data_IF_216228833610
#
_entry.id   IF_216228833610
#
_cell.length_a   1.000
_cell.length_b   1.000
_cell.length_c   1.000
_cell.angle_alpha   90.00
_cell.angle_beta   90.00
_cell.angle_gamma   90.00
#
_symmetry.space_group_name_H-M   'P 1'
#
loop_
_entity.id
_entity.type
_entity.pdbx_description
1 polymer ?
#
# COMPACT_ATOMS: atom_id res chain seq x y z
N UNK A 1 0.10 20.72 -3.70
CA UNK A 1 1.10 21.15 -2.79
C UNK A 1 1.69 22.65 -3.09
N UNK A 2 1.55 23.85 -1.56
CA UNK A 2 1.46 24.97 -1.67
C UNK A 2 3.11 25.49 -1.04
N UNK A 3 3.89 25.46 -1.76
CA UNK A 3 5.37 26.33 -1.02
C UNK A 3 5.02 27.66 -0.60
N UNK A 4 5.29 27.89 0.69
CA UNK A 4 5.22 29.08 1.47
C UNK A 4 6.13 29.92 1.43
N UNK A 5 7.09 29.35 1.01
CA UNK A 5 7.71 30.43 0.56
C UNK A 5 8.26 31.38 -0.87
N UNK A 6 7.47 30.86 -1.90
CA UNK A 6 6.79 31.38 -3.42
C UNK A 6 5.95 31.97 -3.37
N UNK A 7 4.85 31.39 -2.50
CA UNK A 7 3.16 31.57 -2.62
C UNK A 7 2.58 30.74 -3.62
N UNK A 8 3.37 29.59 -4.13
CA UNK A 8 3.29 29.28 -5.49
C UNK A 8 2.66 27.76 -4.79
N UNK A 9 1.11 27.49 -5.69
CA UNK A 9 0.23 26.04 -5.67
C UNK A 9 0.38 25.33 -7.01
N UNK A 10 1.09 24.31 -6.86
CA UNK A 10 0.82 23.34 -7.25
C UNK A 10 -0.11 21.95 -7.31
N UNK A 11 -0.46 22.23 -8.42
CA UNK A 11 -1.50 20.34 -8.54
C UNK A 11 -0.33 19.09 -8.99
N UNK A 12 -0.07 18.42 -7.88
CA UNK A 12 0.86 17.17 -8.02
C UNK A 12 0.38 16.36 -9.32
N UNK A 13 -0.87 15.81 -8.34
CA UNK A 13 -1.45 14.73 -9.53
C UNK A 13 -3.41 15.26 -9.23
N UNK A 14 -3.86 14.42 -10.67
CA UNK A 14 -5.40 14.90 -10.43
C UNK A 14 -5.84 13.94 -10.87
N UNK A 15 -7.19 12.96 -10.88
CA UNK A 15 -7.69 12.04 -11.56
C UNK A 15 -7.55 10.89 -10.87
N UNK A 16 -6.93 11.12 -9.75
CA UNK A 16 -6.35 9.32 -8.86
C UNK A 16 -7.30 8.79 -8.18
N UNK A 17 -7.62 7.65 -7.85
CA UNK A 17 -8.43 6.97 -7.32
C UNK A 17 -8.33 6.98 -5.30
N UNK A 18 -7.29 6.46 -5.30
CA UNK A 18 -6.68 6.53 -3.89
C UNK A 18 -5.32 7.14 -3.59
N UNK A 19 -5.04 6.90 -2.37
CA UNK A 19 -3.77 7.70 -1.97
C UNK A 19 -3.54 7.02 -0.74
N UNK A 20 -2.15 7.45 -0.12
CA UNK A 20 -1.38 6.71 1.26
C UNK A 20 -0.36 7.80 1.45
N UNK A 21 -0.68 8.71 2.49
CA UNK A 21 0.33 9.42 3.18
C UNK A 21 1.47 8.83 4.51
N UNK A 22 2.40 9.00 4.53
CA UNK A 22 3.05 8.52 5.92
C UNK A 22 2.56 9.62 7.27
N UNK A 23 1.50 8.16 7.53
CA UNK A 23 0.12 8.53 8.96
C UNK A 23 1.39 8.65 10.10
N UNK A 24 2.41 8.29 10.16
CA UNK A 24 3.25 7.95 11.31
C UNK A 24 4.43 8.96 11.37
N UNK A 25 5.12 9.76 10.18
CA UNK A 25 5.59 10.89 9.97
C UNK A 25 5.29 12.20 9.05
N UNK A 26 3.89 13.19 9.58
CA UNK A 26 3.66 14.31 8.91
C UNK A 26 5.02 15.07 8.09
N UNK A 27 5.95 15.10 8.55
CA UNK A 27 6.72 15.39 8.18
C UNK A 27 7.21 15.31 6.51
N UNK A 28 7.38 13.52 6.81
CA UNK A 28 7.50 13.03 4.90
C UNK A 28 6.85 13.16 4.04
N UNK A 29 7.31 14.16 2.92
CA UNK A 29 6.93 14.79 1.80
C UNK A 29 6.22 13.75 0.88
N UNK A 30 6.03 12.58 0.58
CA UNK A 30 6.30 11.36 -0.30
C UNK A 30 4.50 11.42 -0.02
N UNK A 31 3.74 11.14 -1.42
CA UNK A 31 2.27 10.44 -1.54
C UNK A 31 2.53 9.43 -2.54
N UNK A 32 1.79 8.07 -1.99
CA UNK A 32 1.94 7.33 -3.20
C UNK A 32 -0.04 7.45 -3.34
N UNK A 33 -0.20 7.19 -4.53
CA UNK A 33 -1.45 7.32 -5.24
C UNK A 33 -1.68 6.23 -6.51
N UNK A 34 -3.09 5.64 -6.86
CA UNK A 34 -3.71 5.30 -8.33
C UNK A 34 -3.88 5.89 -8.93
N UNK A 35 -3.24 5.88 -10.19
CA UNK A 35 -4.11 6.79 -11.33
C UNK A 35 -4.56 5.28 -12.26
N UNK A 36 -6.30 5.61 -12.99
CA UNK A 36 -6.75 4.99 -13.81
C UNK A 36 -5.93 4.91 -15.18
N UNK A 37 -5.95 4.09 -15.82
CA UNK A 37 -5.19 4.47 -17.54
C UNK A 37 -6.44 4.23 -18.37
N UNK A 38 -6.06 5.68 -19.16
CA UNK A 38 -7.20 5.66 -20.04
C UNK A 38 -7.14 4.71 -21.65
N UNK A 39 -8.35 4.23 -22.27
CA UNK A 39 -8.00 3.63 -23.22
C UNK A 39 -7.48 4.17 -24.84
N UNK A 40 -6.54 3.81 -25.32
CA UNK A 40 -6.44 4.23 -26.54
C UNK A 40 -7.28 4.80 -27.70
N UNK A 41 -8.32 4.19 -27.61
CA UNK A 41 -9.28 3.64 -28.20
C UNK A 41 -10.66 5.05 -28.13
N UNK A 42 -11.03 5.79 -28.93
CA UNK A 42 -12.32 6.59 -28.55
C UNK A 42 -12.23 7.15 -27.22
N UNK A 43 -11.54 7.98 -27.19
CA UNK A 43 -11.00 9.00 -25.74
C UNK A 43 -12.39 10.45 -26.23
N UNK A 44 -13.04 10.22 -25.28
CA UNK A 44 -15.07 10.99 -25.20
C UNK A 44 -14.33 11.97 -23.93
N UNK A 45 -14.40 13.32 -23.71
CA UNK A 45 -14.55 13.73 -22.27
C UNK A 45 -15.49 13.59 -20.98
N UNK A 46 -15.36 12.90 -19.99
CA UNK A 46 -16.19 12.49 -19.32
C UNK A 46 -16.40 11.02 -19.48
N UNK A 47 -16.03 10.46 -20.96
CA UNK A 47 -15.95 9.12 -20.61
C UNK A 47 -15.16 8.29 -19.59
N UNK A 48 -15.25 7.18 -18.87
CA UNK A 48 -15.00 6.26 -17.95
C UNK A 48 -13.92 4.92 -19.00
N UNK A 49 -13.82 5.63 -19.97
CA UNK A 49 -13.34 4.02 -21.08
C UNK A 49 -11.94 3.98 -20.71
N UNK A 50 -11.37 3.21 -19.25
CA UNK A 50 -10.41 2.98 -19.10
C UNK A 50 -10.43 1.29 -19.17
N UNK A 51 -8.69 1.23 -18.86
CA UNK A 51 -7.95 0.13 -18.78
C UNK A 51 -8.44 -0.60 -17.88
N UNK A 52 -8.60 -1.90 -17.44
CA UNK A 52 -8.79 -3.06 -16.31
C UNK A 52 -7.86 -2.88 -15.39
N UNK A 53 -6.46 -2.85 -15.64
CA UNK A 53 -5.36 -2.15 -14.52
C UNK A 53 -5.32 -1.22 -14.44
N UNK A 54 -4.70 -1.19 -12.94
CA UNK A 54 -4.01 0.52 -12.42
C UNK A 54 -2.69 1.04 -12.26
N UNK A 55 -2.51 1.68 -12.54
CA UNK A 55 -0.93 2.34 -11.95
C UNK A 55 -1.25 2.95 -10.58
N UNK A 56 0.53 2.76 -9.84
CA UNK A 56 1.04 3.45 -8.99
C UNK A 56 2.16 4.26 -9.43
N UNK A 57 1.45 5.31 -8.22
CA UNK A 57 2.90 6.86 -8.61
C UNK A 57 2.88 6.95 -7.11
N UNK A 58 4.44 7.31 -6.91
CA UNK A 58 5.20 8.07 -5.72
C UNK A 58 5.30 9.58 -6.14
N UNK A 59 4.78 10.53 -5.72
CA UNK A 59 5.33 12.18 -6.01
C UNK A 59 5.54 12.61 -4.81
N UNK A 60 7.02 13.77 -4.88
CA UNK A 60 7.60 14.50 -3.72
C UNK A 60 6.62 15.97 -3.89
N UNK A 61 6.33 16.50 -1.97
CA UNK A 61 5.98 17.86 -2.21
C UNK A 61 6.25 18.60 -3.12
N UNK A 62 7.64 18.52 -2.99
CA UNK A 62 8.55 19.64 -3.42
C UNK A 62 8.79 19.43 -5.48
N UNK A 63 8.35 18.49 -6.05
CA UNK A 63 7.97 18.04 -7.47
C UNK A 63 7.37 19.18 -8.38
N UNK A 64 7.98 19.95 -9.19
CA UNK A 64 7.34 20.82 -9.79
C UNK A 64 7.11 20.20 -11.47
N UNK A 65 7.53 19.12 -12.28
CA UNK A 65 7.68 18.85 -13.23
C UNK A 65 7.32 17.36 -13.17
N UNK A 66 6.73 16.83 -14.28
CA UNK A 66 6.80 15.78 -14.24
C UNK A 66 7.85 14.64 -15.12
N UNK A 67 8.73 13.48 -14.61
CA UNK A 67 9.50 13.01 -14.68
C UNK A 67 9.03 12.67 -16.42
N UNK A 68 7.98 12.26 -16.81
CA UNK A 68 7.86 11.90 -18.29
C UNK A 68 6.69 13.18 -19.25
N UNK A 69 7.55 12.94 -20.51
CA UNK A 69 6.97 13.55 -21.73
C UNK A 69 6.18 13.03 -22.17
N UNK A 70 4.22 13.11 -22.11
CA UNK A 70 3.57 12.07 -22.56
C UNK A 70 2.65 12.88 -23.40
N UNK A 71 2.61 12.36 -24.68
CA UNK A 71 1.80 12.92 -25.84
C UNK A 71 0.52 12.53 -25.77
N UNK A 72 -0.56 13.58 -25.49
CA UNK A 72 -1.94 13.33 -25.59
C UNK A 72 -3.03 13.15 -26.71
N UNK A 73 -1.86 14.31 -27.53
CA UNK A 73 -2.75 15.29 -28.66
C UNK A 73 -3.42 13.87 -30.01
N UNK A 74 -2.16 12.95 -30.13
CA UNK A 74 -2.25 12.20 -31.34
C UNK A 74 -3.67 10.94 -31.05
N UNK A 75 -3.48 10.49 -29.82
CA UNK A 75 -4.45 9.65 -29.21
C UNK A 75 -5.76 9.61 -28.73
N UNK A 76 -6.33 10.91 -27.48
CA UNK A 76 -6.59 11.52 -26.29
C UNK A 76 -7.03 12.81 -26.53
N UNK A 77 -7.41 13.46 -27.72
CA UNK A 77 -8.07 14.38 -28.31
C UNK A 77 -10.07 13.78 -28.94
N UNK A 78 -11.03 14.45 -28.16
CA UNK A 78 -12.13 14.14 -28.27
C UNK A 78 -12.46 14.94 -29.58
N UNK A 79 -13.27 13.51 -30.46
CA UNK A 79 -13.45 13.84 -31.68
C UNK A 79 -15.02 15.42 -32.12
N UNK A 80 -14.74 15.04 -30.82
CA UNK A 80 -16.28 16.01 -31.41
C UNK A 80 -16.26 17.45 -30.17
N UNK A 81 -15.24 17.60 -29.74
CA UNK A 81 -14.90 19.16 -28.88
C UNK A 81 -13.67 19.27 -29.52
N UNK A 82 -12.76 18.52 -30.21
CA UNK A 82 -11.34 18.92 -30.54
C UNK A 82 -10.68 19.20 -29.29
N UNK A 83 -11.09 18.89 -28.02
CA UNK A 83 -10.17 19.15 -26.91
C UNK A 83 -9.08 17.97 -26.20
N UNK A 84 -8.20 18.11 -26.13
CA UNK A 84 -7.01 17.28 -25.96
C UNK A 84 -7.24 16.77 -23.94
N UNK A 85 -7.29 15.44 -23.78
CA UNK A 85 -7.30 14.99 -21.99
C UNK A 85 -6.81 16.00 -21.03
N UNK A 86 -7.30 16.48 -20.49
CA UNK A 86 -6.56 16.99 -18.84
C UNK A 86 -5.99 15.95 -18.30
N UNK A 87 -4.62 15.93 -18.35
CA UNK A 87 -3.68 15.23 -17.49
C UNK A 87 -2.82 15.88 -16.37
N UNK A 88 -2.46 15.02 -15.16
CA UNK A 88 -1.68 16.29 -14.32
C UNK A 88 -1.51 14.94 -13.55
N UNK A 89 -0.03 14.66 -13.80
CA UNK A 89 0.88 13.77 -12.80
C UNK A 89 2.20 14.10 -12.61
N UNK A 90 2.46 14.60 -11.84
CA UNK A 90 4.13 14.40 -11.62
C UNK A 90 5.03 13.82 -10.67
N UNK A 91 3.83 12.66 -10.75
CA UNK A 91 4.66 11.35 -9.63
C UNK A 91 6.01 10.48 -11.08
N UNK A 92 6.60 9.86 -10.12
CA UNK A 92 7.30 8.91 -10.38
C UNK A 92 6.43 7.74 -9.94
N UNK A 93 5.96 7.04 -11.52
CA UNK A 93 5.77 5.31 -11.84
C UNK A 93 6.50 4.23 -10.47
N UNK A 94 5.44 3.57 -9.68
CA UNK A 94 5.79 2.43 -8.66
C UNK A 94 5.54 1.14 -9.64
N UNK A 95 4.40 0.77 -10.12
CA UNK A 95 4.06 -0.27 -10.73
C UNK A 95 3.12 0.18 -11.63
N UNK A 96 3.31 -0.20 -13.04
CA UNK A 96 2.57 -0.34 -14.19
C UNK A 96 1.26 -0.75 -14.27
N UNK A 97 1.05 -1.89 -14.02
CA UNK A 97 0.02 -2.77 -13.83
C UNK A 97 -0.06 -3.32 -14.88
N UNK A 98 0.54 -2.79 -16.03
CA UNK A 98 0.36 -3.63 -17.47
C UNK A 98 0.00 -5.34 -18.03
N UNK A 99 -0.09 -6.13 -18.06
CA UNK A 99 -0.20 -7.28 -18.54
C UNK A 99 0.67 -7.68 -20.14
N UNK A 100 0.96 -8.87 -20.49
CA UNK A 100 1.78 -9.20 -21.44
C UNK A 100 0.82 -9.03 -22.54
N UNK A 101 -0.63 -9.19 -22.59
CA UNK A 101 -1.20 -8.92 -23.70
C UNK A 101 -2.19 -7.76 -23.74
N UNK A 102 -1.84 -6.90 -23.21
CA UNK A 102 -2.53 -5.31 -22.96
C UNK A 102 -1.53 -4.68 -24.09
N UNK A 103 -2.30 -3.90 -24.78
CA UNK A 103 -1.99 -2.99 -25.79
C UNK A 103 -1.42 -2.26 -24.79
N UNK A 104 0.24 -1.24 -24.67
CA UNK A 104 0.83 -0.50 -24.64
C UNK A 104 0.37 1.06 -24.76
N UNK A 105 -0.26 1.89 -23.79
CA UNK A 105 -1.12 3.64 -24.16
C UNK A 105 0.30 4.05 -23.98
N UNK A 106 0.28 5.65 -23.95
CA UNK A 106 1.34 6.43 -23.75
C UNK A 106 1.55 6.74 -22.28
N UNK A 107 0.54 6.05 -21.14
CA UNK A 107 0.67 6.34 -19.92
C UNK A 107 2.42 4.78 -19.56
N UNK A 108 2.00 4.01 -20.55
CA UNK A 108 3.00 2.62 -20.03
C UNK A 108 4.07 3.24 -20.41
N UNK A 109 4.76 4.28 -19.35
CA UNK A 109 6.48 5.20 -19.78
C UNK A 109 7.63 3.58 -20.25
N UNK A 110 7.10 2.21 -19.14
CA UNK A 110 8.63 1.24 -19.30
C UNK A 110 7.71 0.82 -20.39
N UNK A 111 6.81 0.92 -21.53
CA UNK A 111 6.05 -0.37 -22.40
C UNK A 111 5.30 -1.48 -21.68
N UNK A 112 5.71 -2.66 -22.34
CA UNK A 112 5.07 -4.00 -21.58
C UNK A 112 6.25 -5.15 -21.82
N UNK A 113 7.78 -5.06 -22.01
CA UNK A 113 8.54 -5.33 -22.03
C UNK A 113 8.84 -6.35 -20.34
N UNK A 114 8.79 -7.44 -20.34
CA UNK A 114 8.59 -8.15 -18.97
C UNK A 114 7.37 -7.87 -18.43
N UNK A 115 6.21 -8.03 -18.66
CA UNK A 115 4.67 -7.79 -18.04
C UNK A 115 5.35 -9.45 -17.81
N UNK A 116 4.20 -9.16 -16.71
CA UNK A 116 3.14 -10.63 -16.54
C UNK A 116 1.92 -10.67 -17.27
N UNK A 117 1.97 -12.15 -17.06
CA UNK A 117 0.49 -12.62 -17.96
C UNK A 117 -0.44 -12.30 -17.70
N UNK A 118 -0.94 -11.26 -16.72
CA UNK A 118 -1.79 -10.89 -16.36
C UNK A 118 -1.82 -9.81 -16.15
N UNK A 119 -2.67 -8.49 -16.36
CA UNK A 119 -2.66 -6.93 -15.81
C UNK A 119 -3.16 -7.26 -14.34
N UNK A 120 -2.82 -6.00 -13.24
CA UNK A 120 -2.86 -6.12 -12.21
C UNK A 120 -3.60 -4.61 -11.86
N UNK A 121 -4.26 -4.46 -10.47
CA UNK A 121 -5.04 -3.12 -10.17
C UNK A 121 -4.41 -3.28 -8.59
N UNK A 122 -4.26 -2.05 -7.69
CA UNK A 122 -3.70 -2.04 -6.49
C UNK A 122 -4.80 -1.44 -5.81
N UNK A 123 -4.62 -2.49 -4.69
CA UNK A 123 -5.45 -1.00 -3.64
C UNK A 123 -3.94 -0.35 -2.15
N UNK A 124 -3.93 0.61 -2.20
CA UNK A 124 -2.82 0.95 -1.00
C UNK A 124 -3.30 1.04 -0.11
N UNK A 125 -2.00 0.75 1.02
CA UNK A 125 -2.84 0.36 2.62
C UNK A 125 -2.72 1.17 3.69
N UNK A 126 -1.50 1.20 3.34
CA UNK A 126 -0.88 2.24 4.12
C UNK A 126 1.02 2.60 4.13
N UNK A 127 1.04 3.47 4.12
CA UNK A 127 3.11 3.85 4.21
C UNK A 127 3.40 3.83 5.50
N UNK A 128 4.16 3.43 5.78
CA UNK A 128 4.92 3.16 6.80
C UNK A 128 6.22 2.19 6.68
N UNK A 129 7.12 2.23 7.84
CA UNK A 129 8.59 1.84 7.78
C UNK A 129 9.26 1.97 6.84
N UNK A 130 8.79 3.05 5.49
CA UNK A 130 10.00 3.66 4.55
C UNK A 130 9.40 2.37 3.40
N UNK A 131 8.06 1.97 3.31
CA UNK A 131 7.70 1.69 2.19
C UNK A 131 6.19 1.90 1.94
N UNK A 132 5.38 0.97 1.04
CA UNK A 132 3.96 0.85 0.80
C UNK A 132 3.67 -0.81 1.29
N UNK A 133 2.56 -0.89 2.25
CA UNK A 133 1.59 -1.64 2.14
C UNK A 133 0.69 -1.65 0.64
N UNK A 134 0.31 -2.74 0.41
CA UNK A 134 -0.72 -2.93 -0.60
C UNK A 134 -1.01 -3.90 -1.64
N UNK A 135 -2.03 -4.34 -1.46
CA UNK A 135 -2.65 -5.23 -2.26
C UNK A 135 -2.27 -5.60 -3.38
N UNK A 136 -2.21 -6.44 -4.58
CA UNK A 136 -2.17 -6.65 -5.99
C UNK A 136 -3.48 -7.82 -6.37
N UNK A 137 -4.25 -7.46 -7.11
CA UNK A 137 -5.53 -8.28 -7.61
C UNK A 137 -5.48 -8.54 -9.42
N UNK A 138 -5.41 -9.55 -9.79
CA UNK A 138 -5.37 -9.98 -11.14
C UNK A 138 -6.63 -8.58 -11.65
N UNK A 139 -6.29 -7.95 -12.77
CA UNK A 139 -7.33 -7.10 -13.20
C UNK A 139 -8.53 -8.16 -14.11
N UNK A 140 -8.20 -9.66 -14.20
CA UNK A 140 -8.93 -10.05 -15.32
C UNK A 140 -9.92 -11.37 -14.23
N UNK A 141 -9.46 -11.21 -12.66
CA UNK A 141 -10.09 -11.81 -12.12
C UNK A 141 -10.75 -11.51 -10.83
N UNK A 142 -12.18 -10.88 -11.36
CA UNK A 142 -12.84 -10.35 -10.13
C UNK A 142 -13.13 -11.56 -8.99
N UNK A 143 -12.74 -11.38 -7.81
CA UNK A 143 -13.57 -11.89 -6.87
C UNK A 143 -12.29 -13.40 -6.47
N UNK A 144 -10.96 -13.52 -6.48
CA UNK A 144 -10.17 -14.75 -6.56
C UNK A 144 -9.54 -15.11 -4.92
N UNK A 145 -9.49 -15.35 -4.32
CA UNK A 145 -9.05 -15.32 -2.30
C UNK A 145 -8.04 -16.38 -1.83
N UNK A 146 -7.57 -16.94 -2.89
CA UNK A 146 -6.53 -17.77 -2.49
C UNK A 146 -6.08 -17.56 -4.21
N UNK A 147 -4.15 -16.75 -3.87
CA UNK A 147 -3.73 -16.89 -5.28
C UNK A 147 -3.95 -15.78 -6.28
N UNK A 148 -3.42 -14.46 -6.24
CA UNK A 148 -3.48 -13.50 -7.22
C UNK A 148 -4.97 -12.43 -6.86
N UNK A 149 -5.51 -12.80 -5.97
CA UNK A 149 -6.99 -11.43 -5.82
C UNK A 149 -6.68 -10.79 -4.58
N UNK A 150 -5.53 -10.39 -3.75
CA UNK A 150 -5.98 -9.59 -2.55
C UNK A 150 -5.14 -10.19 -1.70
N UNK A 151 -3.59 -10.75 -1.84
CA UNK A 151 -2.52 -10.94 -1.25
C UNK A 151 -1.86 -9.09 -0.38
N UNK A 152 -1.27 -9.11 1.12
CA UNK A 152 -0.77 -7.78 0.96
C UNK A 152 0.46 -8.27 0.61
N UNK A 153 1.07 -6.95 0.51
CA UNK A 153 2.65 -6.90 0.14
C UNK A 153 3.28 -5.69 0.46
N UNK A 154 4.54 -5.75 0.60
CA UNK A 154 5.32 -4.41 0.94
C UNK A 154 6.43 -4.52 -0.11
N UNK A 155 6.81 -3.02 -0.51
CA UNK A 155 7.57 -2.40 -1.18
C UNK A 155 8.12 -1.69 -0.50
N UNK A 156 9.86 -1.61 -0.93
CA UNK A 156 10.28 -0.36 0.10
C UNK A 156 10.76 0.83 -1.10
N UNK A 157 10.67 1.94 -0.49
CA UNK A 157 11.11 2.83 -1.00
C UNK A 157 12.55 3.16 -1.98
N UNK A 158 13.47 2.32 -1.41
CA UNK A 158 14.46 2.11 -1.94
C UNK A 158 14.77 1.52 -3.30
N UNK A 159 14.24 0.65 -3.15
CA UNK A 159 14.07 -0.30 -4.01
C UNK A 159 12.97 0.14 -5.47
N UNK A 160 11.96 1.26 -5.27
CA UNK A 160 10.81 1.44 -6.33
C UNK A 160 12.02 3.12 -6.86
N UNK A 161 12.52 3.62 -6.13
CA UNK A 161 13.55 4.31 -6.08
C UNK A 161 15.39 4.46 -7.36
N UNK A 162 15.21 2.86 -7.08
CA UNK A 162 16.32 2.29 -8.05
C UNK A 162 16.31 2.67 -9.30
N UNK A 163 17.88 3.72 -9.90
CA UNK A 163 17.97 3.81 -11.45
C UNK A 163 17.72 2.96 -11.88
N UNK A 164 17.68 1.38 -11.99
CA UNK A 164 17.31 0.46 -12.92
C UNK A 164 15.75 -0.14 -12.23
N UNK A 165 14.77 0.50 -11.59
CA UNK A 165 13.49 -0.20 -11.19
C UNK A 165 12.64 0.45 -12.25
N UNK A 166 12.22 -0.69 -12.90
CA UNK A 166 10.96 -0.87 -14.12
C UNK A 166 9.79 -0.87 -13.63
N UNK A 167 8.84 -0.30 -13.70
CA UNK A 167 8.03 -0.36 -13.23
C UNK A 167 6.54 -1.53 -14.11
N UNK A 168 6.97 -2.00 -14.99
CA UNK A 168 6.50 -3.15 -15.37
C UNK A 168 6.57 -4.21 -14.99
N UNK A 169 8.14 -4.98 -15.20
CA UNK A 169 8.72 -5.74 -14.39
C UNK A 169 8.20 -5.62 -12.62
N UNK A 170 8.13 -4.50 -12.04
CA UNK A 170 8.08 -4.20 -10.91
C UNK A 170 7.13 -4.81 -10.44
N UNK A 171 5.67 -5.15 -11.23
CA UNK A 171 4.30 -6.01 -10.99
C UNK A 171 4.44 -7.15 -10.05
N UNK A 172 5.85 -7.67 -10.52
CA UNK A 172 6.07 -9.35 -10.21
C UNK A 172 7.71 -9.18 -9.81
N UNK A 173 7.99 -8.30 -9.11
CA UNK A 173 9.51 -8.17 -8.79
C UNK A 173 9.82 -9.18 -7.41
N UNK A 174 10.59 -9.98 -7.44
CA UNK A 174 10.89 -10.54 -6.00
C UNK A 174 11.51 -9.84 -4.80
N UNK A 175 11.14 -8.13 -5.19
CA UNK A 175 11.77 -7.38 -4.42
C UNK A 175 10.01 -6.83 -3.02
N UNK A 176 8.66 -7.29 -3.79
CA UNK A 176 7.64 -7.79 -3.19
C UNK A 176 7.23 -8.44 -2.35
N UNK A 177 7.89 -8.07 -0.75
CA UNK A 177 7.78 -8.77 -0.22
C UNK A 177 6.18 -9.54 0.12
N UNK A 178 5.61 -10.58 0.24
CA UNK A 178 4.24 -10.85 0.51
C UNK A 178 4.11 -11.07 1.92
N UNK A 179 3.45 -10.77 2.86
CA UNK A 179 3.26 -10.48 4.33
C UNK A 179 2.22 -11.16 4.29
N UNK A 180 0.99 -11.36 3.92
CA UNK A 180 -0.28 -11.86 4.04
C UNK A 180 -0.69 -12.85 3.02
N UNK A 181 -1.83 -14.05 3.14
CA UNK A 181 -2.54 -14.31 2.13
C UNK A 181 -3.50 -13.08 1.89
N UNK A 182 -4.30 -12.10 2.68
CA UNK A 182 -5.07 -11.41 2.46
C UNK A 182 -5.08 -10.60 3.54
N UNK A 183 -6.11 -9.33 3.47
CA UNK A 183 -5.66 -8.50 4.64
C UNK A 183 -7.03 -8.37 5.65
N UNK A 184 -7.28 -9.54 5.98
CA UNK A 184 -8.63 -9.97 7.03
C UNK A 184 -7.49 -9.53 8.18
N UNK A 185 -6.31 -10.10 8.44
CA UNK A 185 -5.33 -10.29 9.55
C UNK A 185 -4.28 -8.91 9.52
N UNK A 186 -3.77 -8.41 8.56
CA UNK A 186 -2.76 -7.43 8.10
C UNK A 186 -3.73 -6.75 6.97
N UNK A 187 -4.26 -5.39 7.67
CA UNK A 187 -5.11 -4.82 7.04
C UNK A 187 -4.46 -3.22 7.44
N UNK A 188 -5.54 -1.63 7.41
CA UNK A 188 -5.52 -0.77 7.61
C UNK A 188 -5.49 -0.62 9.21
N UNK A 189 -6.02 -1.13 9.86
CA UNK A 189 -6.11 -1.17 11.29
C UNK A 189 -4.79 -1.95 11.97
N UNK A 190 -3.76 -3.18 11.68
CA UNK A 190 -2.61 -3.41 11.88
C UNK A 190 -1.70 -2.46 11.91
N UNK A 191 -1.14 -3.23 12.89
CA UNK A 191 0.00 -2.04 12.96
C UNK A 191 1.70 -3.21 12.55
N UNK A 192 2.30 -2.29 11.68
CA UNK A 192 3.16 -3.44 11.42
C UNK A 192 4.66 -2.49 11.43
N UNK A 193 5.64 -3.43 11.37
CA UNK A 193 7.01 -2.96 11.58
C UNK A 193 8.05 -3.88 11.30
N UNK A 194 9.40 -3.13 11.36
CA UNK A 194 10.44 -4.10 10.86
C UNK A 194 11.44 -3.95 11.86
N UNK A 195 12.15 -5.69 12.32
CA UNK A 195 12.68 -5.65 13.40
C UNK A 195 13.66 -6.67 12.90
N UNK A 196 15.30 -5.79 13.12
CA UNK A 196 15.98 -6.91 12.71
C UNK A 196 16.06 -7.98 11.01
N UNK A 197 15.52 -7.16 10.18
CA UNK A 197 15.50 -7.09 8.73
C UNK A 197 14.08 -7.81 8.72
N UNK A 198 13.37 -8.60 9.45
CA UNK A 198 12.53 -9.51 9.87
C UNK A 198 10.98 -8.69 9.72
N UNK A 199 9.53 -9.11 9.09
CA UNK A 199 8.74 -8.30 9.15
C UNK A 199 7.70 -8.89 9.79
N UNK A 200 7.15 -8.01 10.67
CA UNK A 200 5.85 -8.06 11.81
C UNK A 200 4.84 -7.21 11.53
N UNK A 201 3.39 -7.73 11.87
CA UNK A 201 2.04 -7.05 12.30
C UNK A 201 1.66 -7.69 13.72
N UNK A 202 0.86 -6.36 13.91
CA UNK A 202 -0.22 -6.80 14.94
C UNK A 202 -1.45 -6.63 14.82
N UNK A 203 -2.45 -7.15 15.34
CA UNK A 203 -4.16 -7.33 15.00
C UNK A 203 -4.78 -7.08 16.26
N UNK A 204 -5.80 -7.16 16.30
CA UNK A 204 -6.91 -7.06 17.22
C UNK A 204 -7.56 -8.37 16.57
N UNK A 205 -7.82 -9.39 17.56
CA UNK A 205 -8.98 -11.12 17.31
C UNK A 205 -9.44 -10.97 18.52
N UNK A 206 -10.82 -11.20 17.81
CA UNK A 206 -11.48 -11.04 18.89
C UNK A 206 -11.63 -10.25 20.39
N UNK A 207 -10.96 -10.57 21.23
CA UNK A 207 -10.51 -10.15 22.68
C UNK A 207 -8.83 -9.99 22.58
N UNK A 208 -8.33 -10.03 21.98
CA UNK A 208 -6.75 -10.79 22.26
C UNK A 208 -5.82 -9.57 21.23
N UNK A 209 -4.67 -9.45 21.58
CA UNK A 209 -3.90 -8.75 20.69
C UNK A 209 -3.14 -10.11 19.77
N UNK A 210 -2.66 -10.09 18.79
CA UNK A 210 -2.23 -10.99 17.94
C UNK A 210 -1.04 -10.46 17.41
N UNK A 211 0.99 -10.75 17.49
CA UNK A 211 1.84 -10.75 17.16
C UNK A 211 2.25 -12.02 15.65
N UNK A 212 2.08 -10.94 14.87
CA UNK A 212 2.60 -12.12 13.56
C UNK A 212 3.88 -11.64 13.10
N UNK A 213 5.22 -12.98 13.45
CA UNK A 213 6.09 -12.73 12.28
C UNK A 213 6.10 -13.28 11.16
N UNK A 214 6.48 -12.80 10.45
CA UNK A 214 6.15 -13.05 8.89
C UNK A 214 7.28 -14.19 8.20
N UNK A 215 6.83 -15.16 7.64
CA UNK A 215 7.91 -15.67 7.64
C UNK A 215 8.32 -15.76 5.63
N UNK A 216 9.56 -16.30 5.26
CA UNK A 216 10.30 -16.26 4.04
C UNK A 216 9.53 -16.82 2.79
N UNK A 217 8.13 -17.83 3.32
CA UNK A 217 7.35 -18.60 2.10
C UNK A 217 6.26 -18.08 2.07
N UNK A 218 5.85 -18.62 0.67
CA UNK A 218 4.94 -18.59 -0.15
C UNK A 218 3.95 -18.78 0.32
N UNK A 219 4.13 -20.26 1.36
CA UNK A 219 3.37 -21.07 1.96
C UNK A 219 2.89 -21.21 3.31
N UNK A 220 3.51 -20.39 3.92
CA UNK A 220 3.12 -19.76 5.20
C UNK A 220 3.53 -18.50 5.53
N UNK A 221 2.77 -17.61 5.13
CA UNK A 221 2.93 -16.39 5.91
C UNK A 221 3.14 -16.08 7.08
N UNK A 222 3.06 -17.05 8.12
CA UNK A 222 3.15 -16.96 9.38
C UNK A 222 4.19 -17.55 9.74
N UNK A 223 5.58 -16.92 10.02
CA UNK A 223 6.43 -17.88 11.14
C UNK A 223 6.02 -18.03 12.14
N UNK A 224 6.12 -16.59 12.76
CA UNK A 224 5.66 -16.85 14.61
C UNK A 224 3.98 -16.41 14.59
N UNK A 225 3.31 -16.59 15.52
CA UNK A 225 2.40 -16.32 15.88
C UNK A 225 2.01 -16.40 17.03
N UNK A 226 1.79 -15.05 18.18
CA UNK A 226 1.83 -15.18 19.49
C UNK A 226 0.76 -14.04 19.86
N UNK A 227 0.12 -14.42 21.05
CA UNK A 227 -1.03 -14.15 21.47
C UNK A 227 -0.44 -13.09 23.04
N UNK A 228 -0.14 -11.74 22.55
CA UNK A 228 0.61 -10.69 23.29
C UNK A 228 -0.43 -9.97 24.21
N UNK A 229 -1.60 -9.85 24.14
CA UNK A 229 -2.83 -9.50 25.26
C UNK A 229 -4.20 -10.04 25.17
N UNK A 230 -4.45 -10.21 26.39
CA UNK A 230 -6.07 -10.71 26.53
C UNK A 230 -7.30 -9.41 27.04
N UNK A 231 -8.67 -9.65 27.23
CA UNK A 231 -8.73 -9.21 27.21
C UNK A 231 -8.96 -7.71 26.41
N UNK A 232 -8.56 -7.76 25.75
CA UNK A 232 -8.55 -6.63 24.49
C UNK A 232 -9.37 -6.30 23.60
N UNK A 233 -10.96 -6.96 23.47
CA UNK A 233 -12.16 -6.51 23.06
C UNK A 233 -12.38 -5.09 22.57
N UNK A 234 -12.44 -5.15 21.16
CA UNK A 234 -12.52 -3.90 20.46
C UNK A 234 -11.43 -2.93 20.36
N UNK A 235 -10.32 -3.38 20.99
CA UNK A 235 -9.22 -2.53 21.48
C UNK A 235 -8.90 -2.13 20.15
N UNK A 236 -8.29 -0.69 19.69
CA UNK A 236 -7.41 -0.21 18.79
C UNK A 236 -6.24 0.01 19.10
N UNK A 237 -5.26 -0.32 18.36
CA UNK A 237 -3.72 -0.14 18.58
C UNK A 237 -3.25 1.31 18.01
N UNK A 238 -2.49 1.82 18.94
CA UNK A 238 -2.20 3.27 18.53
C UNK A 238 -0.70 3.64 18.08
N UNK A 239 -0.20 3.23 18.98
CA UNK A 239 1.32 2.82 18.84
C UNK A 239 2.41 2.44 19.16
N UNK A 240 3.49 2.38 18.69
CA UNK A 240 4.89 1.64 20.12
C UNK A 240 5.43 2.42 20.44
N UNK A 241 5.97 2.44 21.64
CA UNK A 241 7.57 3.07 22.36
C UNK A 241 8.21 2.15 23.16
N UNK A 242 9.71 1.90 22.57
CA UNK A 242 10.51 1.13 23.28
C UNK A 242 9.46 -0.42 22.73
N UNK A 243 9.72 -0.98 24.42
CA UNK A 243 9.26 -2.34 24.25
C UNK A 243 7.67 -2.88 24.29
N UNK A 244 7.03 -1.68 24.10
CA UNK A 244 5.39 -1.71 24.38
C UNK A 244 4.53 -1.05 23.21
N UNK A 245 3.57 -2.17 22.65
CA UNK A 245 2.84 -1.08 21.97
C UNK A 245 1.30 -0.79 23.44
N UNK A 246 1.17 0.50 22.73
CA UNK A 246 -0.09 1.22 23.66
C UNK A 246 -1.74 0.90 22.74
N UNK A 247 -2.73 0.68 23.24
CA UNK A 247 -3.97 0.15 22.71
C UNK A 247 -5.22 1.00 23.68
N UNK A 248 -6.20 1.12 23.02
CA UNK A 248 -7.06 1.85 23.95
C UNK A 248 -8.30 0.85 23.55
N UNK A 249 -8.77 0.65 24.53
CA UNK A 249 -10.47 0.05 25.28
C UNK A 249 -11.40 0.94 25.05
N UNK A 250 -12.49 0.13 24.09
CA UNK A 250 -14.05 1.39 25.27
C UNK A 250 -14.72 0.80 26.27
N UNK A 251 -14.53 1.69 27.14
CA UNK A 251 -15.79 1.24 28.14
C UNK A 251 -16.59 1.98 28.60
N UNK A 252 -16.91 1.79 29.93
CA UNK A 252 -18.69 2.50 30.67
C UNK A 252 -18.12 3.72 30.85
N UNK A 253 -16.81 4.07 31.10
CA UNK A 253 -16.51 5.76 31.57
C UNK A 253 -15.45 6.19 30.07
N UNK A 254 -15.50 5.86 29.15
CA UNK A 254 -15.00 6.13 28.14
C UNK A 254 -13.62 5.21 27.10
N UNK A 255 -12.67 5.70 26.84
CA UNK A 255 -11.79 5.08 26.41
C UNK A 255 -10.90 4.38 27.70
N UNK A 256 -10.33 3.59 27.67
CA UNK A 256 -8.92 3.31 28.34
C UNK A 256 -8.07 2.98 27.66
N UNK A 257 -6.53 4.17 27.77
CA UNK A 257 -5.53 3.76 27.59
C UNK A 257 -4.46 2.41 28.10
N UNK A 258 -4.09 1.90 27.74
CA UNK A 258 -3.38 0.69 27.93
C UNK A 258 -2.38 0.41 27.05
N UNK A 259 -1.65 -0.28 27.99
CA UNK A 259 -0.02 -1.01 27.26
C UNK A 259 0.50 -2.32 27.69
N UNK A 260 1.15 -2.70 26.64
CA UNK A 260 1.77 -4.35 26.90
C UNK A 260 2.93 -4.60 26.32
N UNK A 261 3.76 -5.21 26.63
CA UNK A 261 5.04 -5.72 25.96
C UNK A 261 4.69 -6.57 24.95
N UNK A 262 5.23 -5.66 23.94
CA UNK A 262 5.02 -7.04 22.74
C UNK A 262 6.04 -8.03 21.93
N UNK A 263 7.07 -7.65 22.79
CA UNK A 263 8.62 -8.64 22.14
C UNK A 263 9.27 -9.23 23.86
N UNK A 264 8.48 -9.93 24.59
CA UNK A 264 8.74 -10.32 25.85
C UNK A 264 8.60 -12.06 25.21
N UNK A 265 8.93 -12.97 25.85
CA UNK A 265 9.22 -14.24 25.48
C UNK A 265 7.67 -14.79 25.79
N UNK A 266 7.33 -15.77 24.28
CA UNK A 266 6.55 -16.33 24.18
C UNK A 266 5.57 -17.25 25.50
N UNK A 267 6.70 -17.87 26.49
CA UNK A 267 6.21 -18.54 27.65
C UNK A 267 5.15 -17.51 28.70
N UNK A 268 5.49 -16.64 28.59
CA UNK A 268 5.18 -15.20 29.83
C UNK A 268 3.75 -14.82 29.08
N UNK A 269 3.62 -14.68 28.05
CA UNK A 269 2.16 -14.73 27.16
C UNK A 269 1.15 -15.68 27.52
N UNK A 270 2.05 -17.01 27.19
CA UNK A 270 0.96 -18.07 27.94
C UNK A 270 0.12 -18.44 28.92
N UNK A 271 1.76 -17.87 30.13
CA UNK A 271 1.05 -18.02 31.44
C UNK A 271 -0.09 -17.02 31.75
N UNK A 272 -0.26 -15.95 30.93
CA UNK A 272 -1.45 -14.98 31.40
C UNK A 272 -2.97 -15.95 30.80
N UNK A 273 -2.80 -16.78 29.99
CA UNK A 273 -3.93 -17.22 29.54
C UNK A 273 -4.25 -18.64 30.69
N UNK A 274 -3.26 -18.81 31.21
CA UNK A 274 -3.81 -19.91 32.53
C UNK A 274 -4.53 -19.10 33.66
N UNK A 275 -4.65 -17.86 34.02
CA UNK A 275 -5.06 -16.90 34.79
C UNK A 275 -4.20 -17.25 35.70
N UNK A 276 -3.08 -17.29 35.42
CA UNK A 276 -1.36 -17.34 36.79
C UNK A 276 -1.57 -15.51 36.13
N UNK A 277 -1.52 -14.16 37.42
CA UNK A 277 -1.05 -12.94 37.22
C UNK A 277 0.47 -13.01 37.04
N UNK A 278 0.13 -12.74 35.80
CA UNK A 278 1.55 -12.13 35.46
C UNK A 278 1.68 -11.04 35.09
N UNK A 279 1.44 -10.35 36.22
CA UNK A 279 1.74 -8.71 36.50
C UNK A 279 2.83 -8.72 36.79
N UNK A 280 3.93 -8.11 36.17
CA UNK A 280 5.14 -7.41 36.45
C UNK A 280 5.29 -6.39 35.28
#
# INVERSE_FOLDING_TARGET
SYNTATNENTVLAAGYESYVFDASDVTNPNVYYTMPVEKKVGYKKGSTNQEKYKQVYTVNAATTKSPYEIDLAADYTDKDSGEVMEYVNLGTLVFDGIGKLDTPTVFNVDGNDGASDKGYTYSLIKYENGGLYYTRTDATASGSSVGDGGALYYIADGDVKAADWNAVKGNDSDKNVQLAANTTTAGASSMFYIEEGAHYYMYVKDNAIVRVKVGDSSNAFAEETVYVAYNATGATLLYRDGNYVYYSTSGTNGNALNRVIYNGDPEDYNAMLAGEDVIK
#
